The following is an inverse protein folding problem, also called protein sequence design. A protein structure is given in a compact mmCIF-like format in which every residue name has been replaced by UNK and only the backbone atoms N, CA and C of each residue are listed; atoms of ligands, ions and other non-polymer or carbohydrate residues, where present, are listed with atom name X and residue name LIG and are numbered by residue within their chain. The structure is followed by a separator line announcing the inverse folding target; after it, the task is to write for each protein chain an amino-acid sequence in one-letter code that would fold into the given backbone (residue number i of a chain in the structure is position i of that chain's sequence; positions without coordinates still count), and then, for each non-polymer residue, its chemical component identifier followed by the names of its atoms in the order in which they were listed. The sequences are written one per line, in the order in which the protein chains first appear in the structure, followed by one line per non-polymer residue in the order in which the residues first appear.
data_IF_865665147822
#
_entry.id   IF_865665147822
#
_cell.length_a   1.000
_cell.length_b   1.000
_cell.length_c   1.000
_cell.angle_alpha   90.00
_cell.angle_beta   90.00
_cell.angle_gamma   90.00
#
_symmetry.space_group_name_H-M   'P 1'
#
loop_
_entity.id
_entity.type
_entity.pdbx_description
1 polymer ?
#
# COMPACT_ATOMS: atom_id res chain seq x y z
N UNK A 1 -39.65 16.67 -31.91
CA UNK A 1 -40.32 16.89 -31.90
C UNK A 1 -40.79 16.90 -30.37
N UNK A 2 -41.30 18.04 -29.58
CA UNK A 2 -40.78 18.42 -27.93
C UNK A 2 -42.90 18.22 -27.84
N UNK A 3 -43.27 17.25 -26.89
CA UNK A 3 -44.51 17.12 -26.33
C UNK A 3 -44.45 16.84 -25.35
N UNK A 4 -44.61 17.99 -24.06
CA UNK A 4 -45.53 18.64 -23.81
C UNK A 4 -46.43 17.66 -22.59
N UNK A 5 -46.60 18.66 -21.17
CA UNK A 5 -47.50 18.21 -20.31
C UNK A 5 -47.55 16.56 -19.95
N UNK A 6 -47.95 16.84 -18.16
CA UNK A 6 -48.54 17.60 -17.41
C UNK A 6 -47.97 17.40 -15.53
N UNK A 7 -48.22 18.43 -15.15
CA UNK A 7 -47.99 18.67 -13.69
C UNK A 7 -49.24 18.56 -12.78
N UNK A 8 -49.16 17.55 -11.81
CA UNK A 8 -49.59 17.98 -10.74
C UNK A 8 -48.91 17.95 -9.25
N UNK A 9 -49.63 19.04 -8.29
CA UNK A 9 -49.17 19.11 -7.29
C UNK A 9 -50.33 19.16 -6.03
N UNK A 10 -49.83 18.54 -4.90
CA UNK A 10 -50.53 19.02 -3.67
C UNK A 10 -49.53 17.91 -2.93
N UNK A 11 -49.47 18.28 -1.64
CA UNK A 11 -49.55 19.10 -0.86
C UNK A 11 -49.41 18.32 1.05
N UNK A 12 -48.86 18.83 1.49
CA UNK A 12 -48.87 18.95 3.29
C UNK A 12 -47.79 19.71 3.96
N UNK A 13 -47.86 21.61 4.06
CA UNK A 13 -47.26 22.22 5.01
C UNK A 13 -47.46 21.65 6.37
N UNK A 14 -46.66 21.15 7.44
CA UNK A 14 -46.53 21.49 9.20
C UNK A 14 -46.04 22.27 9.23
N UNK A 15 -46.17 23.64 9.46
CA UNK A 15 -45.94 24.84 9.98
C UNK A 15 -46.51 24.64 11.42
N UNK A 16 -45.25 24.20 12.59
CA UNK A 16 -45.45 24.81 13.83
C UNK A 16 -44.43 25.52 14.45
N UNK A 17 -44.88 27.39 14.51
CA UNK A 17 -43.93 27.96 15.41
C UNK A 17 -44.67 28.15 16.83
N UNK A 18 -43.79 27.91 18.09
CA UNK A 18 -44.06 28.85 18.97
C UNK A 18 -42.80 29.21 19.39
N UNK A 19 -43.19 30.10 20.03
CA UNK A 19 -42.09 32.01 20.33
C UNK A 19 -41.01 31.67 21.30
N UNK A 20 -39.97 32.21 21.34
CA UNK A 20 -38.64 32.09 22.36
C UNK A 20 -39.13 32.60 23.91
N UNK A 21 -38.76 32.01 24.53
CA UNK A 21 -38.23 32.44 26.11
C UNK A 21 -36.75 32.45 26.39
N UNK A 22 -35.63 33.20 26.75
CA UNK A 22 -34.24 33.03 27.78
C UNK A 22 -34.84 32.43 28.91
N UNK A 23 -33.48 31.50 29.49
CA UNK A 23 -32.73 31.63 30.36
C UNK A 23 -32.38 30.47 31.33
N UNK A 24 -30.79 30.15 30.87
CA UNK A 24 -29.88 29.77 31.97
C UNK A 24 -29.72 28.68 32.35
N UNK A 25 -28.96 27.47 32.14
CA UNK A 25 -28.35 26.71 33.27
C UNK A 25 -28.42 25.27 33.33
N UNK A 26 -27.46 24.66 32.89
CA UNK A 26 -26.87 23.32 33.22
C UNK A 26 -27.90 21.87 33.60
N UNK A 27 -26.82 21.03 33.85
CA UNK A 27 -26.50 20.10 33.07
C UNK A 27 -26.62 18.39 32.79
N UNK A 28 -27.13 18.30 31.43
CA UNK A 28 -27.67 17.37 31.04
C UNK A 28 -26.19 16.16 30.34
N UNK A 29 -25.90 14.89 30.55
CA UNK A 29 -24.96 14.11 30.29
C UNK A 29 -24.57 13.65 28.86
N UNK A 30 -23.24 14.03 28.10
CA UNK A 30 -22.67 13.55 27.42
C UNK A 30 -23.15 12.56 26.34
N UNK A 31 -24.32 12.69 25.20
CA UNK A 31 -24.06 11.72 24.01
C UNK A 31 -22.28 11.85 24.11
N UNK A 32 -21.83 10.93 24.27
CA UNK A 32 -20.24 10.60 23.23
C UNK A 32 -20.64 10.15 22.19
N UNK A 33 -19.70 10.76 21.68
CA UNK A 33 -19.78 11.47 19.87
C UNK A 33 -18.76 10.48 19.72
N UNK A 34 -19.02 9.20 19.22
CA UNK A 34 -18.27 8.21 18.49
C UNK A 34 -17.32 8.53 17.73
N UNK A 35 -16.30 8.95 18.05
CA UNK A 35 -14.87 9.18 17.03
C UNK A 35 -14.96 8.91 16.09
N UNK A 36 -14.58 9.30 14.81
CA UNK A 36 -14.66 8.42 13.27
C UNK A 36 -13.24 7.73 13.54
N UNK A 37 -13.30 6.38 13.53
CA UNK A 37 -11.74 5.76 13.07
C UNK A 37 -10.99 6.83 12.98
N UNK A 38 -10.06 6.99 13.34
CA UNK A 38 -8.27 8.02 13.60
C UNK A 38 -7.63 7.19 12.04
N UNK A 39 -7.98 8.33 11.03
CA UNK A 39 -7.27 8.04 9.87
C UNK A 39 -5.49 7.46 10.43
N UNK A 40 -5.36 6.15 10.18
CA UNK A 40 -3.86 5.46 10.32
C UNK A 40 -2.94 6.90 10.10
N UNK A 41 -2.20 7.00 10.78
CA UNK A 41 -1.27 8.36 11.36
C UNK A 41 -0.16 8.41 9.77
N UNK A 42 -0.17 9.16 9.05
CA UNK A 42 0.91 9.25 7.65
C UNK A 42 2.45 9.27 8.07
N UNK A 43 3.20 8.29 7.78
CA UNK A 43 4.53 8.04 8.89
C UNK A 43 4.90 9.33 8.11
N UNK A 44 5.45 10.04 9.72
CA UNK A 44 6.34 11.14 9.68
C UNK A 44 7.68 10.66 9.67
N UNK A 45 8.05 10.80 8.64
CA UNK A 45 9.77 10.66 8.32
C UNK A 45 10.42 11.20 6.60
N UNK A 46 11.32 11.24 6.24
CA UNK A 46 11.24 11.37 5.10
C UNK A 46 11.31 10.28 4.21
N UNK A 47 10.91 10.17 2.79
CA UNK A 47 10.29 8.95 2.18
C UNK A 47 11.85 9.24 1.41
N UNK A 48 12.57 7.71 0.81
CA UNK A 48 13.34 7.52 -0.19
C UNK A 48 12.89 6.84 -0.97
N UNK A 49 13.17 7.39 -2.46
CA UNK A 49 12.51 6.77 -3.84
C UNK A 49 13.85 5.78 -4.05
N UNK A 50 13.64 4.73 -4.04
CA UNK A 50 14.70 3.28 -4.69
C UNK A 50 14.92 3.34 -5.63
N UNK A 51 14.61 4.58 -6.50
CA UNK A 51 15.23 4.29 -8.04
C UNK A 51 16.33 5.58 -7.74
N UNK A 52 16.48 6.16 -6.56
CA UNK A 52 17.45 7.85 -6.48
C UNK A 52 18.45 7.69 -5.53
N UNK A 53 18.06 7.46 -4.30
CA UNK A 53 18.24 7.31 -2.69
C UNK A 53 18.90 5.78 -2.41
N UNK A 54 19.78 5.93 -1.67
CA UNK A 54 20.75 4.91 -1.21
C UNK A 54 20.19 4.19 -0.01
N UNK A 55 18.88 3.83 -0.02
CA UNK A 55 17.94 3.91 1.25
C UNK A 55 18.72 3.19 2.40
N UNK A 56 19.58 2.25 2.09
CA UNK A 56 19.78 0.98 3.28
C UNK A 56 21.24 1.68 4.05
N UNK A 57 21.36 3.06 3.89
CA UNK A 57 21.86 4.05 4.71
C UNK A 57 21.38 4.64 5.73
N UNK A 58 19.90 4.75 5.61
CA UNK A 58 19.23 5.95 6.71
C UNK A 58 18.59 4.16 7.59
N UNK A 59 19.02 4.47 8.70
CA UNK A 59 19.00 3.42 9.50
C UNK A 59 16.99 3.02 10.07
N UNK A 60 16.38 4.03 10.17
CA UNK A 60 14.94 4.14 10.19
C UNK A 60 14.72 3.77 8.52
N UNK A 61 14.79 3.42 7.89
CA UNK A 61 14.32 3.19 6.52
C UNK A 61 13.01 1.99 6.80
N UNK A 62 11.81 1.68 6.46
CA UNK A 62 10.65 1.05 6.30
C UNK A 62 10.06 0.57 5.11
N UNK A 63 9.01 0.00 4.92
CA UNK A 63 8.24 0.13 4.01
C UNK A 63 7.36 1.07 3.66
N UNK A 64 7.22 2.10 4.99
CA UNK A 64 6.34 2.81 5.25
C UNK A 64 6.81 4.38 4.58
N UNK A 65 8.32 4.11 4.20
CA UNK A 65 8.81 5.68 3.88
C UNK A 65 9.48 5.05 2.40
N UNK A 66 9.52 3.94 1.86
CA UNK A 66 10.30 3.43 0.78
C UNK A 66 8.98 3.75 -0.40
N UNK A 67 9.78 4.83 -1.72
CA UNK A 67 8.91 5.15 -2.45
C UNK A 67 9.46 4.33 -3.42
N UNK A 68 8.76 4.14 -4.85
CA UNK A 68 8.98 3.36 -5.86
C UNK A 68 8.48 4.45 -7.25
N UNK A 69 9.21 5.04 -7.84
CA UNK A 69 8.75 5.97 -9.16
C UNK A 69 7.66 6.82 -8.72
N UNK A 70 7.96 7.55 -7.27
CA UNK A 70 7.17 8.38 -6.63
C UNK A 70 5.71 7.83 -6.49
N UNK A 71 5.66 6.88 -5.74
CA UNK A 71 4.69 5.87 -5.11
C UNK A 71 4.88 5.43 -3.93
N UNK A 72 4.12 5.71 -3.70
CA UNK A 72 4.20 4.77 -2.08
C UNK A 72 3.18 4.16 -1.72
N UNK A 73 3.47 3.23 -0.82
CA UNK A 73 2.66 2.24 -0.10
C UNK A 73 1.33 2.90 0.57
N UNK A 74 0.11 2.14 1.03
CA UNK A 74 -1.07 3.54 0.55
C UNK A 74 -1.89 4.75 -0.04
N UNK A 75 -0.95 4.75 -1.34
CA UNK A 75 -1.51 5.27 -2.15
C UNK A 75 -2.32 4.87 -2.74
N UNK A 76 -3.38 6.03 -3.54
CA UNK A 76 -4.49 5.64 -4.18
C UNK A 76 -4.46 5.42 -5.20
N UNK A 77 -4.80 3.69 -6.08
CA UNK A 77 -4.51 3.33 -6.75
C UNK A 77 -5.74 3.21 -8.33
N UNK A 78 -7.00 3.61 -7.58
CA UNK A 78 -7.76 4.09 -8.37
C UNK A 78 -7.68 5.18 -9.61
N UNK A 79 -8.10 4.99 -10.80
CA UNK A 79 -7.70 6.16 -11.66
C UNK A 79 -6.59 5.98 -12.37
N UNK A 80 -5.83 6.76 -13.64
CA UNK A 80 -4.55 6.99 -13.83
C UNK A 80 -3.33 6.80 -12.73
N UNK A 81 -3.76 7.40 -11.98
CA UNK A 81 -2.33 8.08 -10.67
C UNK A 81 -0.78 6.61 -11.45
N UNK A 82 -1.18 5.71 -10.50
CA UNK A 82 -0.76 4.79 -10.86
C UNK A 82 -0.08 4.99 -12.62
N UNK A 83 -0.81 4.77 -13.56
CA UNK A 83 0.07 4.86 -14.94
C UNK A 83 0.41 5.47 -15.47
N UNK A 84 0.67 6.76 -14.82
CA UNK A 84 1.16 7.98 -15.23
C UNK A 84 2.72 7.59 -14.71
N UNK A 85 2.84 6.65 -13.32
CA UNK A 85 3.94 6.45 -12.51
C UNK A 85 4.97 5.48 -12.80
N UNK A 86 4.27 4.20 -13.43
CA UNK A 86 4.91 2.95 -13.52
C UNK A 86 4.01 2.45 -15.14
N UNK A 87 3.66 3.79 -16.45
CA UNK A 87 3.53 3.55 -17.13
C UNK A 87 2.64 2.47 -17.50
N UNK A 88 2.27 1.79 -18.53
CA UNK A 88 1.30 0.93 -19.13
C UNK A 88 1.52 -0.49 -18.08
N UNK A 89 -0.03 -0.87 -18.02
CA UNK A 89 0.18 -1.95 -17.63
C UNK A 89 0.17 -3.09 -18.58
N UNK A 90 1.04 -4.26 -18.16
CA UNK A 90 1.52 -4.91 -18.80
C UNK A 90 1.10 -6.41 -18.99
N UNK A 91 0.18 -6.42 -17.57
CA UNK A 91 -0.15 -8.06 -16.89
C UNK A 91 -1.08 -6.96 -15.98
N UNK A 92 -2.51 -8.27 -15.55
CA UNK A 92 -3.47 -7.62 -14.40
C UNK A 92 -4.24 -8.80 -14.31
N UNK A 93 -3.98 -8.87 -13.16
CA UNK A 93 -4.99 -10.32 -12.32
C UNK A 93 -5.78 -10.01 -11.38
N UNK A 94 -6.94 -10.79 -10.68
CA UNK A 94 -7.91 -10.39 -9.63
C UNK A 94 -7.44 -11.90 -8.93
N UNK A 95 -7.27 -11.37 -7.76
CA UNK A 95 -6.74 -12.53 -6.76
C UNK A 95 -8.09 -12.10 -5.74
N UNK A 96 -7.62 -12.56 -4.72
CA UNK A 96 -8.77 -13.18 -4.04
C UNK A 96 -9.25 -11.55 -2.66
N UNK A 97 -8.67 -11.10 -2.65
CA UNK A 97 -8.58 -9.67 -1.37
C UNK A 97 -7.89 -8.45 -1.99
N UNK A 98 -7.02 -8.94 -3.35
CA UNK A 98 -6.35 -8.24 -4.39
C UNK A 98 -6.58 -8.03 -5.54
N UNK A 99 -6.14 -6.54 -5.89
CA UNK A 99 -5.80 -6.72 -7.66
C UNK A 99 -4.40 -6.68 -7.36
N UNK A 100 -3.88 -7.52 -8.50
CA UNK A 100 -2.07 -7.53 -8.88
C UNK A 100 -2.08 -7.17 -10.74
N UNK A 101 -1.25 -5.98 -10.57
CA UNK A 101 -1.25 -5.04 -11.68
C UNK A 101 0.67 -5.25 -11.63
N UNK A 102 0.95 -5.62 -13.03
CA UNK A 102 2.71 -5.49 -13.69
C UNK A 102 2.75 -4.33 -14.19
N UNK A 103 3.92 -3.67 -14.36
CA UNK A 103 4.21 -3.00 -15.19
C UNK A 103 6.06 -3.13 -15.46
N UNK A 104 6.11 -2.30 -16.07
CA UNK A 104 7.96 -1.94 -16.36
C UNK A 104 8.03 -3.11 -17.15
N UNK A 105 8.01 -3.83 -17.92
CA UNK A 105 8.36 -5.02 -18.71
C UNK A 105 8.05 -6.00 -17.90
N UNK A 106 7.34 -6.29 -17.03
CA UNK A 106 6.43 -7.61 -15.76
C UNK A 106 7.90 -7.55 -15.08
N UNK A 107 8.35 -5.92 -14.74
CA UNK A 107 9.81 -6.03 -13.14
C UNK A 107 8.96 -5.46 -12.14
N UNK A 108 8.04 -5.07 -12.13
CA UNK A 108 7.56 -4.45 -11.26
C UNK A 108 6.41 -5.02 -11.19
N UNK A 109 5.56 -5.54 -10.04
CA UNK A 109 4.45 -5.70 -9.77
C UNK A 109 3.52 -4.47 -8.54
N UNK A 110 2.17 -4.11 -8.74
CA UNK A 110 1.43 -3.73 -7.32
C UNK A 110 0.22 -4.10 -7.07
N UNK A 111 0.30 -4.65 -5.85
CA UNK A 111 -0.60 -5.08 -4.81
C UNK A 111 -1.78 -4.35 -4.61
N UNK A 112 -2.91 -4.17 -5.25
CA UNK A 112 -4.04 -3.16 -4.93
C UNK A 112 -5.09 -3.75 -3.94
N UNK A 113 -5.61 -3.30 -2.62
CA UNK A 113 -6.46 -4.04 -1.91
C UNK A 113 -7.93 -3.50 -2.36
N UNK A 114 -8.73 -4.88 -2.82
CA UNK A 114 -9.77 -4.34 -3.52
C UNK A 114 -11.03 -3.37 -2.97
N UNK A 115 -11.08 -3.18 -1.48
CA UNK A 115 -12.06 -2.80 -1.38
C UNK A 115 -11.57 -1.23 -0.77
N UNK A 116 -10.61 -0.88 -0.50
CA UNK A 116 -9.86 0.55 -0.36
C UNK A 116 -9.55 1.10 -1.76
N UNK A 117 -8.55 0.09 -2.82
CA UNK A 117 -8.73 0.76 -4.15
C UNK A 117 -6.68 1.63 -3.60
N UNK A 118 -6.59 0.68 -2.17
CA UNK A 118 -4.75 1.98 -2.09
C UNK A 118 -4.21 0.28 -2.09
N UNK A 119 -2.85 0.78 -3.11
CA UNK A 119 -1.11 0.52 -2.88
C UNK A 119 -1.04 0.03 -1.35
N UNK A 120 -0.95 -2.10 -1.20
CA UNK A 120 -0.52 -2.37 0.06
C UNK A 120 0.48 -3.03 -0.33
N UNK A 121 1.21 -3.53 -1.18
CA UNK A 121 2.27 -3.68 -1.51
C UNK A 121 3.60 -4.31 -2.64
N UNK A 122 4.30 -3.77 -3.15
CA UNK A 122 5.18 -3.17 -4.44
C UNK A 122 5.96 -4.51 -4.21
N UNK A 123 6.25 -5.48 -5.58
CA UNK A 123 7.04 -6.59 -5.89
C UNK A 123 8.15 -5.89 -6.98
N UNK A 124 9.67 -6.04 -6.85
CA UNK A 124 10.43 -5.60 -7.87
C UNK A 124 11.16 -6.77 -8.01
N UNK A 125 10.94 -6.94 -9.12
CA UNK A 125 11.49 -8.53 -9.85
C UNK A 125 13.17 -7.99 -10.38
N UNK A 126 14.19 -8.98 -10.07
CA UNK A 126 15.30 -8.85 -10.31
C UNK A 126 16.10 -7.53 -11.88
N UNK A 127 14.70 -8.18 -12.94
CA UNK A 127 15.20 -7.68 -14.22
C UNK A 127 14.76 -5.93 -14.23
N UNK A 128 14.58 -5.24 -12.74
CA UNK A 128 14.82 -3.94 -12.32
C UNK A 128 15.61 -3.71 -11.91
N UNK A 129 16.41 -4.66 -11.29
CA UNK A 129 17.75 -4.76 -10.43
C UNK A 129 18.36 -2.93 -11.25
N UNK A 130 18.86 -3.24 -12.43
CA UNK A 130 19.95 -2.16 -13.13
C UNK A 130 19.21 -0.86 -12.58
N UNK A 131 18.22 -0.15 -12.56
CA UNK A 131 17.01 0.96 -12.25
C UNK A 131 16.95 1.28 -10.48
N UNK A 132 17.64 0.22 -9.85
CA UNK A 132 17.97 0.75 -8.37
C UNK A 132 19.06 1.13 -7.81
N UNK A 133 19.08 2.45 -7.05
CA UNK A 133 20.02 3.19 -6.60
C UNK A 133 20.70 2.66 -6.21
N UNK A 134 20.27 1.95 -4.45
CA UNK A 134 20.56 1.47 -3.44
C UNK A 134 21.81 0.26 -3.97
N UNK A 135 22.53 0.17 -4.17
CA UNK A 135 23.87 -0.39 -4.52
C UNK A 135 23.71 -1.99 -3.30
N UNK A 136 23.47 -1.73 -2.33
CA UNK A 136 22.99 -3.41 -1.70
C UNK A 136 22.22 -3.86 -1.96
N UNK A 137 20.99 -4.05 -1.98
CA UNK A 137 19.59 -3.79 -2.61
C UNK A 137 19.80 -4.55 -4.34
N UNK A 138 20.30 -3.28 -5.06
CA UNK A 138 21.16 -3.73 -6.15
C UNK A 138 21.58 -5.47 -6.36
N UNK A 139 23.00 -5.32 -5.72
CA UNK A 139 23.55 -6.35 -5.65
C UNK A 139 22.65 -7.55 -4.79
N UNK A 140 21.93 -7.93 -4.07
CA UNK A 140 21.14 -8.76 -3.31
C UNK A 140 20.24 -9.41 -4.15
N UNK A 141 19.65 -8.41 -4.98
CA UNK A 141 18.54 -8.77 -6.11
C UNK A 141 19.57 -9.48 -7.18
N UNK A 142 20.36 -8.81 -7.91
CA UNK A 142 21.03 -9.89 -8.94
C UNK A 142 21.92 -10.84 -8.75
N UNK A 143 22.35 -10.84 -7.40
CA UNK A 143 22.72 -12.28 -6.77
C UNK A 143 22.45 -13.17 -6.50
N UNK A 144 21.23 -13.00 -5.38
CA UNK A 144 20.53 -13.75 -4.54
C UNK A 144 21.41 -14.33 -3.54
N UNK A 145 22.39 -13.67 -3.25
CA UNK A 145 23.54 -13.93 -1.82
C UNK A 145 22.70 -14.05 -0.64
N UNK A 146 22.55 -15.39 0.00
CA UNK A 146 21.90 -15.27 1.53
C UNK A 146 22.94 -14.59 2.85
N UNK A 147 24.48 -14.80 2.02
CA UNK A 147 24.92 -14.95 3.40
C UNK A 147 25.53 -13.05 3.18
N UNK A 148 25.37 -12.89 2.02
CA UNK A 148 25.21 -11.10 1.64
C UNK A 148 24.02 -10.49 2.03
N UNK A 149 23.01 -11.27 2.37
CA UNK A 149 21.55 -10.85 2.52
C UNK A 149 21.39 -10.54 3.90
N UNK A 150 22.18 -11.83 5.22
CA UNK A 150 22.42 -12.00 6.52
C UNK A 150 23.32 -10.63 7.11
N UNK A 151 24.66 -10.25 6.06
CA UNK A 151 25.29 -9.40 6.31
C UNK A 151 25.38 -7.95 6.56
N UNK A 152 24.31 -8.22 5.52
CA UNK A 152 23.63 -6.22 5.70
C UNK A 152 22.83 -6.19 5.78
N UNK A 153 22.14 -7.19 6.17
CA UNK A 153 20.30 -6.64 6.48
C UNK A 153 20.13 -6.80 7.86
N UNK A 154 20.83 -8.03 8.44
CA UNK A 154 20.59 -8.67 9.83
C UNK A 154 19.88 -10.06 10.00
N UNK A 155 19.60 -10.41 10.97
CA UNK A 155 18.97 -11.82 11.41
C UNK A 155 16.90 -11.29 10.48
N UNK A 156 17.07 -12.26 9.48
CA UNK A 156 15.48 -12.67 8.85
C UNK A 156 14.73 -14.05 9.63
N UNK A 157 13.27 -14.18 9.33
CA UNK A 157 13.21 -15.74 9.54
C UNK A 157 12.47 -16.34 8.16
N UNK A 158 12.20 -17.29 8.05
CA UNK A 158 12.01 -17.88 6.29
C UNK A 158 10.73 -18.33 6.55
N UNK A 159 10.44 -18.20 5.40
CA UNK A 159 9.01 -19.06 5.19
C UNK A 159 9.07 -19.31 4.01
N UNK A 160 8.25 -20.67 3.59
CA UNK A 160 8.08 -21.13 2.22
C UNK A 160 6.83 -21.35 2.01
N UNK A 161 6.64 -20.69 0.89
CA UNK A 161 4.98 -21.01 0.36
C UNK A 161 5.36 -22.04 -0.91
N UNK A 162 4.60 -23.24 -0.60
CA UNK A 162 4.90 -23.70 -1.54
C UNK A 162 3.38 -23.81 -3.32
N UNK A 163 2.63 -23.22 -2.99
CA UNK A 163 1.97 -22.60 -3.96
C UNK A 163 2.37 -22.20 -5.03
N UNK A 164 2.75 -20.62 -4.53
CA UNK A 164 3.75 -19.97 -5.20
C UNK A 164 5.19 -20.38 -5.87
N UNK A 165 5.38 -21.57 -5.20
CA UNK A 165 7.09 -21.82 -5.36
C UNK A 165 8.10 -21.08 -4.77
N UNK A 166 7.78 -20.20 -3.61
CA UNK A 166 8.87 -18.98 -3.35
C UNK A 166 9.04 -19.90 -2.02
N UNK A 167 10.66 -19.38 -1.54
CA UNK A 167 10.89 -19.24 -0.34
C UNK A 167 11.25 -17.31 0.22
N UNK A 168 10.42 -17.04 1.27
CA UNK A 168 10.51 -15.55 1.52
C UNK A 168 11.37 -15.57 2.78
N UNK A 169 12.63 -14.29 2.62
CA UNK A 169 13.29 -14.20 3.51
C UNK A 169 12.72 -12.86 4.41
N UNK A 170 12.48 -12.55 5.46
CA UNK A 170 11.46 -11.61 6.10
C UNK A 170 11.88 -10.56 7.22
N UNK A 171 11.84 -9.41 6.91
CA UNK A 171 12.10 -8.53 7.85
C UNK A 171 11.11 -8.03 8.15
N UNK A 172 10.23 -8.29 9.33
CA UNK A 172 8.78 -7.96 9.66
C UNK A 172 9.06 -6.68 10.32
N UNK A 173 10.38 -6.43 11.02
CA UNK A 173 10.47 -4.81 11.87
C UNK A 173 10.56 -3.79 10.28
N UNK A 174 11.07 -4.19 9.35
CA UNK A 174 11.68 -3.01 7.87
C UNK A 174 9.73 -3.42 7.30
N UNK A 175 9.77 -4.41 6.88
CA UNK A 175 8.25 -4.69 6.19
C UNK A 175 8.88 -4.85 4.83
N UNK A 176 10.59 -5.28 4.72
CA UNK A 176 10.65 -6.30 3.81
C UNK A 176 10.84 -7.25 3.59
N UNK A 177 11.11 -8.01 2.44
CA UNK A 177 11.28 -9.30 2.34
C UNK A 177 12.37 -9.52 0.51
N UNK A 178 12.78 -10.97 1.01
CA UNK A 178 13.61 -10.97 0.05
C UNK A 178 13.18 -11.98 -0.87
N UNK A 179 12.26 -12.35 -2.15
CA UNK A 179 11.55 -13.74 -2.15
C UNK A 179 12.13 -14.28 -3.17
N UNK A 180 12.46 -15.16 -3.60
CA UNK A 180 13.11 -16.12 -4.35
C UNK A 180 12.15 -17.46 -4.96
N UNK A 181 11.43 -17.08 -5.53
CA UNK A 181 10.61 -17.92 -6.72
C UNK A 181 11.86 -19.14 -7.64
N UNK A 182 10.73 -20.66 -7.75
CA UNK A 182 11.19 -21.42 -8.25
C UNK A 182 10.20 -22.32 -9.85
N UNK A 183 10.39 -21.36 -10.70
CA UNK A 183 9.59 -21.22 -11.77
C UNK A 183 10.53 -22.44 -12.62
N UNK A 184 10.11 -23.54 -12.04
CA UNK A 184 10.59 -24.34 -13.24
C UNK A 184 12.00 -24.79 -12.94
N UNK A 185 12.91 -24.44 -13.98
CA UNK A 185 14.50 -24.02 -14.41
C UNK A 185 14.69 -22.72 -13.97
N UNK A 186 13.81 -22.01 -13.60
CA UNK A 186 14.35 -20.71 -13.82
C UNK A 186 14.00 -20.07 -12.28
N UNK A 187 15.43 -19.33 -11.48
CA UNK A 187 15.02 -18.89 -10.52
C UNK A 187 14.52 -17.50 -10.64
N UNK A 188 13.35 -16.67 -10.07
CA UNK A 188 13.23 -15.78 -10.08
C UNK A 188 13.30 -14.84 -8.98
N UNK A 189 13.92 -13.49 -8.93
CA UNK A 189 14.00 -13.14 -7.30
C UNK A 189 13.26 -11.67 -7.47
N UNK A 190 13.18 -11.02 -6.27
CA UNK A 190 12.32 -9.78 -5.77
C UNK A 190 12.84 -9.51 -4.70
N UNK A 191 12.82 -8.55 -4.44
CA UNK A 191 12.50 -7.39 -3.31
C UNK A 191 10.96 -6.74 -3.23
N UNK A 192 10.15 -7.30 -1.88
CA UNK A 192 8.43 -7.03 -0.87
C UNK A 192 9.06 -6.25 -0.16
N UNK A 193 7.84 -4.67 -0.75
CA UNK A 193 8.12 -4.03 0.26
C UNK A 193 6.06 -4.57 0.60
N UNK A 194 6.03 -4.65 1.92
CA UNK A 194 4.62 -4.53 2.08
C UNK A 194 4.61 -3.71 3.47
N UNK A 195 2.84 -3.58 3.67
CA UNK A 195 2.76 -2.72 4.27
C UNK A 195 2.88 -2.96 5.80
N UNK A 196 3.23 -2.79 7.02
CA UNK A 196 4.03 -3.30 8.29
C UNK A 196 2.59 -3.67 8.88
N UNK A 197 2.58 -4.51 9.57
CA UNK A 197 1.24 -5.17 10.13
C UNK A 197 1.38 -4.38 11.44
N UNK A 198 0.32 -3.76 11.54
CA UNK A 198 -0.24 -2.84 13.27
C UNK A 198 0.04 -4.14 14.31
N UNK A 199 1.58 -3.67 15.34
CA UNK A 199 1.55 -4.56 16.40
C UNK A 199 -0.04 -4.62 16.82
N UNK A 200 -0.42 -6.00 17.00
CA UNK A 200 -1.72 -6.42 17.47
C UNK A 200 -1.92 -5.90 19.28
N UNK A 201 -2.62 -4.75 19.20
CA UNK A 201 -2.38 -4.22 20.88
C UNK A 201 -2.60 -5.62 21.44
N UNK A 202 -2.06 -5.70 22.79
CA UNK A 202 -1.98 -6.57 23.85
C UNK A 202 -2.86 -6.16 24.73
N UNK A 203 -3.94 -6.92 24.53
CA UNK A 203 -4.81 -6.37 25.63
C UNK A 203 -4.64 -7.04 26.93
#
# INVERSE_FOLDING_TARGET
MFNRMLLAITGALVLALAVAACSTEQPQETASVTAAPEKPAEPQGPFFELTKDVITEHPDWTSRNVMLLGAKLGDDTSGTKLDKLFGKIDHSAALATEYLTRHQNNSVAVYTFKTTGRARQFEIYDTFAPRIADPKLKKLLTSGDLKYLREQFGEYTIEENPENKSTEYVYENRGFRFVVYKLGNQTVKALRFSELRKPSATS
#
